data_IF_481696194660
#
_entry.id   IF_481696194660
#
_cell.length_a   1.000
_cell.length_b   1.000
_cell.length_c   1.000
_cell.angle_alpha   90.00
_cell.angle_beta   90.00
_cell.angle_gamma   90.00
#
_symmetry.space_group_name_H-M   'P 1'
#
loop_
_entity.id
_entity.type
_entity.pdbx_description
1 polymer ?
#
# COMPACT_ATOMS: atom_id res chain seq x y z
N UNK A 1 -7.42 -21.95 -10.59
CA UNK A 1 -8.53 -20.86 -9.80
C UNK A 1 -7.86 -20.13 -9.00
N UNK A 2 -8.22 -18.90 -9.06
CA UNK A 2 -7.92 -17.71 -8.29
C UNK A 2 -8.28 -18.07 -6.89
N UNK A 3 -7.16 -17.57 -6.01
CA UNK A 3 -7.86 -17.73 -4.52
C UNK A 3 -8.34 -16.78 -3.16
N UNK A 4 -9.66 -16.94 -2.36
CA UNK A 4 -10.30 -16.21 -2.20
C UNK A 4 -9.84 -14.87 -1.57
N UNK A 5 -8.63 -14.85 -1.31
CA UNK A 5 -7.41 -13.43 -1.09
C UNK A 5 -7.96 -12.61 -2.25
N UNK A 6 -7.50 -13.65 -3.13
CA UNK A 6 -7.27 -12.91 -4.86
C UNK A 6 -8.72 -12.38 -5.13
N UNK A 7 -9.80 -12.39 -4.89
CA UNK A 7 -11.19 -12.21 -5.21
C UNK A 7 -11.59 -11.15 -3.89
N UNK A 8 -11.13 -11.14 -3.03
CA UNK A 8 -11.65 -10.62 -1.68
C UNK A 8 -10.58 -9.27 -2.47
N UNK A 9 -9.55 -9.27 -2.85
CA UNK A 9 -8.01 -8.01 -3.19
C UNK A 9 -8.90 -7.48 -4.38
N UNK A 10 -9.72 -8.62 -5.60
CA UNK A 10 -10.36 -7.50 -7.03
C UNK A 10 -11.53 -7.43 -6.18
N UNK A 11 -12.53 -7.37 -5.64
CA UNK A 11 -13.30 -5.89 -4.85
C UNK A 11 -12.43 -5.07 -4.47
N UNK A 12 -12.04 -5.03 -3.30
CA UNK A 12 -11.64 -3.93 -2.63
C UNK A 12 -10.71 -2.73 -3.84
N UNK A 13 -10.29 -3.54 -5.16
CA UNK A 13 -9.35 -2.73 -5.91
C UNK A 13 -10.50 -2.23 -7.02
N UNK A 14 -11.87 -2.09 -6.72
CA UNK A 14 -12.96 -1.84 -7.31
C UNK A 14 -13.82 -0.80 -7.06
N UNK A 15 -13.84 -0.74 -5.35
CA UNK A 15 -14.28 0.48 -5.09
C UNK A 15 -13.39 2.19 -5.63
N UNK A 16 -14.39 2.91 -5.44
CA UNK A 16 -13.97 4.52 -6.09
C UNK A 16 -12.53 4.65 -4.74
N UNK A 17 -12.08 5.62 -5.06
CA UNK A 17 -10.74 6.19 -4.38
C UNK A 17 -11.53 7.54 -4.20
N UNK A 18 -11.83 7.55 -2.70
CA UNK A 18 -12.70 9.20 -2.06
C UNK A 18 -11.01 10.11 -2.05
N UNK A 19 -11.10 11.16 -2.46
CA UNK A 19 -10.14 12.30 -2.70
C UNK A 19 -9.39 12.49 -0.97
N UNK A 20 -10.21 12.52 -0.04
CA UNK A 20 -10.05 12.73 0.80
C UNK A 20 -9.28 11.67 2.00
N UNK A 21 -9.48 10.38 1.63
CA UNK A 21 -8.43 9.26 2.44
C UNK A 21 -7.77 8.33 0.96
N UNK A 22 -7.92 8.87 0.18
CA UNK A 22 -6.70 8.33 -0.87
C UNK A 22 -4.88 8.42 -0.28
N UNK A 23 -4.77 9.54 0.72
CA UNK A 23 -3.57 9.70 1.44
C UNK A 23 -3.54 8.43 2.07
N UNK A 24 -4.69 8.10 3.21
CA UNK A 24 -3.96 7.04 4.07
C UNK A 24 -4.08 5.80 3.87
N UNK A 25 -5.00 5.13 2.52
CA UNK A 25 -4.85 4.08 1.85
C UNK A 25 -3.47 4.12 1.39
N UNK A 26 -2.85 5.00 0.43
CA UNK A 26 -1.31 5.13 -0.32
C UNK A 26 0.05 5.04 0.78
N UNK A 27 -0.58 5.87 2.19
CA UNK A 27 0.76 5.59 3.02
C UNK A 27 0.70 4.28 3.63
N UNK A 28 -0.43 3.07 3.49
CA UNK A 28 -0.29 2.14 4.08
C UNK A 28 0.88 1.25 3.28
N UNK A 29 0.14 1.72 1.43
CA UNK A 29 0.96 0.74 0.48
C UNK A 29 2.97 1.31 0.69
N UNK A 30 2.65 2.53 0.87
CA UNK A 30 4.12 2.52 0.56
C UNK A 30 5.08 2.52 1.97
N UNK A 31 4.44 2.29 3.29
CA UNK A 31 4.98 2.08 4.42
C UNK A 31 5.37 0.38 4.21
N UNK A 32 4.59 -0.32 3.48
CA UNK A 32 5.03 -1.77 3.83
C UNK A 32 5.61 -2.65 2.42
N UNK A 33 5.39 -1.75 1.10
CA UNK A 33 5.87 -2.10 0.20
C UNK A 33 6.87 -1.49 -0.66
N UNK A 34 6.95 -0.17 -0.22
CA UNK A 34 7.69 0.87 -0.85
C UNK A 34 9.21 1.03 -0.72
N UNK A 35 9.76 1.14 -2.08
CA UNK A 35 11.31 1.15 -2.21
C UNK A 35 11.59 2.45 -2.08
N UNK A 36 12.60 2.94 -1.35
CA UNK A 36 12.84 4.50 -1.39
C UNK A 36 14.53 4.19 -2.84
N UNK A 37 14.68 4.61 -3.77
CA UNK A 37 16.14 4.63 -4.58
C UNK A 37 16.61 5.73 -4.67
N UNK A 38 17.76 5.91 -4.51
CA UNK A 38 18.98 7.09 -4.79
C UNK A 38 19.32 6.97 -6.57
N UNK A 39 19.25 7.74 -7.81
CA UNK A 39 19.77 7.41 -8.42
C UNK A 39 20.03 8.75 -9.27
N UNK A 40 21.54 8.96 -9.41
CA UNK A 40 22.00 10.16 -9.38
C UNK A 40 21.48 11.47 -9.11
N UNK A 41 21.53 11.10 -7.76
CA UNK A 41 21.12 12.51 -6.73
C UNK A 41 19.35 12.61 -6.87
N UNK A 42 18.87 12.31 -7.65
CA UNK A 42 17.53 11.94 -7.37
C UNK A 42 16.70 10.54 -6.96
N UNK A 43 15.30 10.64 -5.86
CA UNK A 43 14.72 10.22 -5.12
C UNK A 43 13.40 9.58 -6.28
N UNK A 44 13.45 8.14 -5.68
CA UNK A 44 12.20 7.39 -6.62
C UNK A 44 11.76 6.51 -5.67
N UNK A 45 10.04 6.93 -5.34
CA UNK A 45 9.38 5.56 -4.66
C UNK A 45 9.39 4.54 -5.97
N UNK A 46 9.11 3.38 -5.22
CA UNK A 46 9.02 2.15 -6.88
C UNK A 46 7.89 1.65 -5.62
N UNK A 47 6.53 0.80 -6.23
CA UNK A 47 6.27 -0.25 -5.30
C UNK A 47 5.39 -1.49 -6.43
N UNK A 48 5.73 -2.64 -6.09
CA UNK A 48 5.68 -3.47 -7.06
C UNK A 48 4.69 -4.40 -6.41
N UNK A 49 4.14 -4.64 -7.50
CA UNK A 49 2.89 -5.85 -7.41
C UNK A 49 3.09 -6.88 -8.47
N UNK A 50 2.48 -8.28 -8.57
CA UNK A 50 2.36 -9.34 -9.52
C UNK A 50 0.60 -8.68 -9.69
N UNK A 51 -0.15 -8.31 -9.07
CA UNK A 51 -1.52 -7.93 -9.07
C UNK A 51 -1.70 -6.87 -9.70
N UNK A 52 -2.18 -6.68 -11.22
CA UNK A 52 -2.39 -5.55 -11.98
C UNK A 52 -3.36 -4.41 -12.05
N UNK A 53 -4.74 -5.19 -11.23
CA UNK A 53 -5.63 -3.97 -10.69
C UNK A 53 -5.15 -3.54 -9.28
N UNK A 54 -4.37 -3.97 -8.53
CA UNK A 54 -3.89 -3.34 -7.32
C UNK A 54 -2.56 -2.20 -8.24
N UNK A 55 -2.00 -2.73 -9.12
CA UNK A 55 -0.72 -1.50 -9.71
C UNK A 55 -1.76 -0.23 -10.12
N UNK A 56 -3.07 -0.61 -10.76
CA UNK A 56 -3.89 0.40 -11.34
C UNK A 56 -4.51 1.56 -9.86
N UNK A 57 -4.94 0.66 -9.24
CA UNK A 57 -5.06 1.68 -7.87
C UNK A 57 -4.20 2.35 -7.19
N UNK A 58 -2.92 2.09 -6.80
CA UNK A 58 -1.66 2.69 -6.61
C UNK A 58 -1.53 3.95 -7.82
N UNK A 59 -1.66 3.74 -8.80
CA UNK A 59 -1.33 4.70 -9.55
C UNK A 59 -2.64 5.85 -9.77
N UNK A 60 -3.55 5.24 -9.37
CA UNK A 60 -5.07 6.07 -9.03
C UNK A 60 -4.77 7.38 -8.05
N UNK A 61 -4.29 6.06 -6.71
CA UNK A 61 -3.83 6.89 -5.57
C UNK A 61 -3.14 7.83 -5.80
N UNK A 62 -1.80 7.53 -5.97
CA UNK A 62 -1.04 8.90 -5.99
C UNK A 62 -1.52 9.93 -7.07
N UNK A 63 -2.47 9.44 -8.22
CA UNK A 63 -3.03 10.86 -9.07
C UNK A 63 -3.74 11.51 -8.15
N UNK A 64 -4.66 11.01 -7.56
CA UNK A 64 -5.70 11.73 -6.35
C UNK A 64 -5.25 12.62 -5.63
N UNK A 65 -4.64 11.95 -4.88
CA UNK A 65 -3.68 12.30 -3.56
C UNK A 65 -2.67 13.79 -4.27
N UNK A 66 -2.30 13.76 -4.95
CA UNK A 66 -1.06 14.16 -5.11
C UNK A 66 -1.09 15.02 -6.52
N UNK A 67 -1.96 14.58 -7.31
CA UNK A 67 -1.92 15.80 -9.18
C UNK A 67 -0.90 14.93 -9.80
N UNK A 68 -0.34 13.83 -9.34
CA UNK A 68 1.08 13.49 -10.09
C UNK A 68 0.70 12.14 -10.87
N UNK A 69 1.66 12.59 -12.06
CA UNK A 69 1.32 10.58 -13.07
C UNK A 69 2.75 10.39 -12.63
N UNK A 70 1.86 8.86 -11.50
CA UNK A 70 3.55 8.20 -11.79
C UNK A 70 3.70 7.41 -13.12
N UNK A 71 4.66 6.59 -13.03
CA UNK A 71 5.64 6.06 -14.01
C UNK A 71 4.77 4.64 -14.16
N UNK A 72 4.04 3.73 -14.86
CA UNK A 72 3.85 1.66 -14.92
C UNK A 72 4.89 1.37 -15.91
N UNK A 73 6.14 0.80 -15.27
CA UNK A 73 6.84 -0.13 -15.77
C UNK A 73 6.04 -1.27 -15.56
N UNK A 74 5.83 -2.81 -17.05
CA UNK A 74 5.76 -3.51 -16.39
C UNK A 74 6.44 -4.53 -16.94
N UNK A 75 7.34 -5.56 -16.32
CA UNK A 75 8.34 -6.34 -16.53
C UNK A 75 7.61 -7.80 -16.86
N UNK A 76 8.23 -8.89 -17.50
CA UNK A 76 8.09 -10.35 -17.19
C UNK A 76 9.31 -10.85 -16.63
N UNK A 77 9.03 -11.28 -15.33
CA UNK A 77 10.05 -12.07 -14.12
C UNK A 77 10.49 -13.85 -15.36
N UNK A 78 11.87 -13.79 -15.59
CA UNK A 78 12.57 -14.35 -16.39
C UNK A 78 12.29 -15.99 -15.88
N UNK A 79 12.32 -15.85 -14.78
CA UNK A 79 12.21 -17.13 -13.36
C UNK A 79 10.83 -18.04 -13.07
N UNK A 80 10.64 -19.08 -12.39
CA UNK A 80 9.40 -19.44 -11.90
C UNK A 80 7.83 -18.85 -11.86
N UNK A 81 6.88 -19.08 -12.69
CA UNK A 81 5.70 -18.32 -12.63
C UNK A 81 5.74 -17.07 -13.57
N UNK A 82 6.03 -17.14 -15.04
CA UNK A 82 5.61 -16.32 -16.07
C UNK A 82 4.54 -14.82 -15.96
N UNK A 83 4.74 -14.43 -14.48
CA UNK A 83 4.10 -13.73 -14.06
C UNK A 83 4.26 -12.45 -14.18
N UNK A 84 3.25 -11.39 -15.27
CA UNK A 84 3.76 -9.86 -14.87
C UNK A 84 4.33 -9.48 -14.19
N UNK A 85 5.29 -8.45 -13.42
CA UNK A 85 5.56 -7.64 -12.81
C UNK A 85 5.05 -6.45 -12.88
N UNK A 86 3.92 -5.59 -11.75
CA UNK A 86 4.11 -3.81 -12.29
C UNK A 86 4.62 -3.50 -11.28
N UNK A 87 5.37 -2.47 -11.83
CA UNK A 87 6.35 -1.52 -10.95
C UNK A 87 5.65 -0.27 -11.28
N UNK A 88 4.55 0.87 -10.17
CA UNK A 88 4.81 1.84 -10.13
C UNK A 88 5.37 2.81 -9.42
N UNK A 89 6.33 3.60 -10.17
CA UNK A 89 7.11 5.05 -10.03
C UNK A 89 6.65 5.99 -9.47
N UNK A 90 7.17 6.48 -8.95
CA UNK A 90 7.07 8.28 -8.19
C UNK A 90 8.27 8.46 -8.02
N UNK A 91 8.97 9.50 -9.26
CA UNK A 91 9.95 10.34 -9.33
C UNK A 91 9.79 11.74 -9.19
N UNK A 92 8.46 12.48 -8.37
CA UNK A 92 8.36 13.79 -8.29
C UNK A 92 7.88 14.09 -6.95
N UNK A 93 8.32 15.30 -6.59
CA UNK A 93 8.01 15.73 -4.92
C UNK A 93 8.37 14.31 -3.58
N UNK A 94 8.98 13.47 -3.78
CA UNK A 94 9.41 12.47 -3.11
C UNK A 94 9.43 12.55 -1.74
N UNK A 95 10.44 13.35 -1.40
CA UNK A 95 10.72 13.78 -0.22
C UNK A 95 9.12 14.39 0.48
N UNK A 96 8.43 15.52 0.02
CA UNK A 96 7.57 15.86 0.39
C UNK A 96 6.39 15.16 0.66
N UNK A 97 6.08 13.87 -0.41
CA UNK A 97 4.96 13.09 0.04
C UNK A 97 5.11 12.26 0.76
N UNK A 98 6.42 11.75 1.40
CA UNK A 98 6.56 10.88 2.76
C UNK A 98 6.65 11.55 3.90
N UNK A 99 7.16 12.94 3.44
CA UNK A 99 6.58 13.31 4.85
C UNK A 99 5.68 13.75 4.70
N UNK A 100 4.59 14.20 4.19
CA UNK A 100 3.43 14.38 3.82
C UNK A 100 2.38 13.17 4.71
N UNK A 101 3.11 12.33 4.13
CA UNK A 101 2.37 11.18 4.41
C UNK A 101 3.14 10.05 5.84
N UNK A 102 3.66 11.27 6.65
CA UNK A 102 4.61 10.29 7.52
C UNK A 102 4.93 9.16 8.12
N UNK A 103 5.46 8.61 6.68
CA UNK A 103 6.71 7.99 6.62
C UNK A 103 7.93 8.25 7.03
N UNK A 104 8.40 9.44 6.57
CA UNK A 104 9.93 10.08 7.03
C UNK A 104 9.70 11.26 7.55
N UNK A 105 10.49 11.53 8.83
CA UNK A 105 10.55 13.06 9.16
C UNK A 105 12.01 13.39 9.42
N UNK A 106 12.32 14.73 8.69
CA UNK A 106 13.37 15.47 8.70
C UNK A 106 14.59 14.95 10.14
N UNK A 107 14.26 15.17 10.74
CA UNK A 107 15.02 15.16 12.13
C UNK A 107 15.06 13.43 13.35
N UNK A 108 14.38 12.90 12.58
CA UNK A 108 13.96 11.81 13.00
C UNK A 108 14.16 10.27 12.01
N UNK A 109 14.64 10.65 10.51
CA UNK A 109 14.22 9.59 9.76
C UNK A 109 13.16 8.50 9.38
N UNK A 110 13.35 7.68 9.23
CA UNK A 110 11.70 6.91 8.89
C UNK A 110 11.25 6.73 10.68
N UNK A 111 9.15 6.89 9.68
CA UNK A 111 8.67 6.72 10.57
C UNK A 111 8.14 5.37 10.12
N UNK A 112 8.37 4.64 11.47
CA UNK A 112 7.32 3.37 11.11
C UNK A 112 5.78 2.97 11.85
N UNK A 113 5.12 3.77 12.74
CA UNK A 113 4.08 3.99 12.95
C UNK A 113 2.96 4.10 12.65
N UNK A 114 1.88 4.02 12.34
CA UNK A 114 0.66 4.66 11.90
C UNK A 114 0.13 6.01 12.01
N UNK A 115 0.06 7.07 11.19
CA UNK A 115 -0.05 8.17 11.62
C UNK A 115 -1.23 8.60 12.35
N UNK A 116 -1.16 9.35 13.45
CA UNK A 116 -2.32 9.42 14.52
C UNK A 116 -3.49 10.05 14.08
N UNK A 117 -3.29 11.10 12.92
CA UNK A 117 -4.47 11.39 12.24
C UNK A 117 -5.61 10.11 11.37
N UNK A 118 -5.11 9.15 10.91
CA UNK A 118 -5.34 8.08 10.52
C UNK A 118 -5.63 6.51 11.69
N UNK A 119 -5.25 7.05 12.40
CA UNK A 119 -5.90 6.32 13.85
C UNK A 119 -6.77 6.90 14.76
N UNK A 120 -7.30 8.29 14.90
CA UNK A 120 -8.13 8.69 15.10
C UNK A 120 -9.66 9.06 14.16
N UNK A 121 -9.76 8.91 12.91
CA UNK A 121 -10.41 9.08 11.55
C UNK A 121 -11.27 7.59 11.19
N UNK A 122 -12.30 7.26 11.26
CA UNK A 122 -13.35 5.77 11.30
C UNK A 122 -12.84 5.48 9.63
N UNK A 123 -12.70 6.87 8.94
CA UNK A 123 -12.45 6.52 7.18
C UNK A 123 -11.13 6.02 7.27
N UNK A 124 -10.38 6.86 7.19
CA UNK A 124 -8.76 7.08 7.89
C UNK A 124 -8.25 5.50 7.69
N UNK A 125 -8.76 5.07 8.89
CA UNK A 125 -8.49 3.69 9.16
C UNK A 125 -9.21 2.88 8.45
N UNK A 126 -10.52 2.94 7.99
CA UNK A 126 -10.56 1.67 6.84
C UNK A 126 -10.18 2.11 5.50
N UNK A 127 -8.94 3.60 5.10
CA UNK A 127 -8.81 3.35 3.96
C UNK A 127 -7.06 2.68 4.11
N UNK A 128 -6.64 2.95 5.24
CA UNK A 128 -5.38 2.54 5.65
C UNK A 128 -5.64 0.97 5.88
N UNK A 129 -6.13 0.23 6.33
CA UNK A 129 -6.54 -1.23 6.42
C UNK A 129 -6.82 -2.11 5.11
N UNK A 130 -7.31 -0.90 4.27
CA UNK A 130 -7.56 -1.50 2.85
C UNK A 130 -6.05 -2.02 1.96
N UNK A 131 -5.52 -0.62 2.19
CA UNK A 131 -4.21 -0.44 1.29
C UNK A 131 -3.46 -1.67 2.22
N UNK A 132 -2.90 -1.80 3.78
CA UNK A 132 -2.68 -2.60 4.13
C UNK A 132 -2.41 -4.23 3.50
N UNK A 133 -4.43 -4.56 3.43
CA UNK A 133 -4.41 -5.88 2.96
C UNK A 133 -4.14 -6.22 1.55
N UNK A 134 -4.24 -4.83 0.50
CA UNK A 134 -3.67 -5.05 -0.69
C UNK A 134 -2.28 -5.45 -0.39
N UNK A 135 -1.48 -4.95 0.51
CA UNK A 135 -0.32 -4.90 0.27
C UNK A 135 0.48 -6.05 0.69
N UNK A 136 0.15 -6.30 1.57
CA UNK A 136 0.39 -7.74 2.31
C UNK A 136 -0.41 -8.68 3.06
N UNK A 137 -1.93 -8.63 2.87
CA UNK A 137 -3.05 -9.23 3.70
C UNK A 137 -3.45 -10.39 2.39
N UNK A 138 -4.10 -11.58 3.40
CA UNK A 138 -4.61 -12.76 3.49
C UNK A 138 -5.51 -13.31 4.21
N UNK A 139 -6.53 -13.63 3.34
CA UNK A 139 -7.71 -14.49 3.71
C UNK A 139 -8.02 -15.59 3.65
N UNK A 140 -8.69 -16.57 4.21
CA UNK A 140 -9.12 -18.09 4.18
C UNK A 140 -10.84 -17.44 3.21
N UNK A 141 -11.21 -18.57 2.48
CA UNK A 141 -12.81 -18.58 2.43
C UNK A 141 -13.14 -19.49 3.54
N UNK A 142 -14.45 -18.47 4.23
CA UNK A 142 -14.50 -18.58 5.44
C UNK A 142 -15.97 -19.49 5.23
N UNK A 143 -15.59 -20.60 4.06
CA UNK A 143 -17.01 -21.55 4.00
C UNK A 143 -15.90 -22.80 4.36
N UNK A 144 -14.84 -22.48 4.52
CA UNK A 144 -13.44 -23.68 4.95
C UNK A 144 -13.76 -23.93 6.35
N UNK A 145 -13.03 -24.94 6.93
CA UNK A 145 -13.22 -24.67 8.88
C UNK A 145 -11.73 -24.18 9.12
N UNK A 146 -11.20 -23.36 8.80
CA UNK A 146 -9.99 -22.06 8.77
C UNK A 146 -10.50 -20.87 8.39
N UNK A 147 -11.20 -20.07 9.72
CA UNK A 147 -10.97 -19.00 9.43
C UNK A 147 -9.85 -18.09 10.36
N UNK A 148 -9.27 -17.58 9.34
CA UNK A 148 -8.19 -16.73 9.30
C UNK A 148 -7.99 -15.61 8.43
N UNK A 149 -7.45 -14.79 8.95
CA UNK A 149 -7.55 -13.15 8.54
C UNK A 149 -5.84 -12.78 8.52
N UNK A 150 -5.09 -12.17 7.97
CA UNK A 150 -3.83 -11.65 8.42
C UNK A 150 -3.35 -10.50 7.12
N UNK A 151 -2.61 -9.37 7.97
CA UNK A 151 -1.27 -8.49 7.38
C UNK A 151 -0.16 -8.67 8.21
N UNK A 152 0.72 -8.99 7.03
CA UNK A 152 2.03 -8.80 7.37
C UNK A 152 2.67 -7.41 7.23
N UNK A 153 3.40 -6.88 8.08
CA UNK A 153 4.08 -5.99 8.00
C UNK A 153 5.67 -6.21 8.65
N UNK A 154 6.66 -5.24 8.34
CA UNK A 154 7.89 -5.90 8.91
C UNK A 154 8.61 -5.43 9.99
N UNK A 155 7.63 -4.20 10.41
CA UNK A 155 7.85 -2.91 12.05
C UNK A 155 6.90 -3.64 12.86
N UNK A 156 7.83 -3.89 13.87
CA UNK A 156 6.94 -4.38 15.07
C UNK A 156 5.81 -3.19 15.59
N UNK A 157 6.00 -2.12 15.66
CA UNK A 157 5.26 -0.76 15.75
C UNK A 157 4.15 -0.63 14.93
N UNK A 158 4.65 -0.63 13.43
CA UNK A 158 3.63 -1.00 12.86
C UNK A 158 2.63 -2.15 12.72
N UNK A 159 2.92 -3.38 13.42
CA UNK A 159 2.21 -4.30 13.38
C UNK A 159 1.30 -4.28 14.77
N UNK A 160 1.51 -3.48 15.93
CA UNK A 160 0.89 -3.06 16.93
C UNK A 160 -0.40 -2.01 16.47
N UNK A 161 0.24 -0.91 15.66
CA UNK A 161 -1.01 -0.44 15.21
C UNK A 161 -2.19 -0.81 14.23
N UNK A 162 -1.40 -1.58 13.56
CA UNK A 162 -2.38 -2.73 12.56
C UNK A 162 -3.41 -3.17 13.20
N UNK A 163 -2.95 -3.89 14.60
CA UNK A 163 -3.83 -4.50 15.61
C UNK A 163 -4.44 -3.63 16.54
N UNK A 164 -4.69 -2.49 16.55
CA UNK A 164 -5.38 -1.27 17.26
C UNK A 164 -6.31 -1.03 16.46
N UNK A 165 -5.66 -0.84 15.51
CA UNK A 165 -6.66 -0.22 13.90
C UNK A 165 -7.73 -0.97 13.99
N UNK A 166 -7.46 -2.54 13.89
CA UNK A 166 -8.47 -3.40 13.73
C UNK A 166 -9.81 -4.28 14.69
N UNK A 167 -8.98 -3.25 15.57
CA UNK A 167 -9.96 -3.78 17.33
C UNK A 167 -10.38 -2.62 17.34
N UNK A 168 -10.51 -1.60 17.15
CA UNK A 168 -11.29 -0.39 16.96
C UNK A 168 -12.25 -0.25 15.95
#
# INVERSE_FOLDING_TARGET
MASYASEVKKELTSLEVHPEHAKAELAAFLRMNGVLNLHDHQFSLDITTENPAIARRIFKLIKIAYGIEPLLIVSRKMKLKKNNQYLVRLNQKVQEILENLQIWDPERGLVTRIPQRIMTSREGAMSYLRGAFLAGGSVNNPETSRYHLEIYSTYEDHNEDLCKLMNN
#
